data_IF_634676402022
#
_entry.id   IF_634676402022
#
_cell.length_a   1.000
_cell.length_b   1.000
_cell.length_c   1.000
_cell.angle_alpha   90.00
_cell.angle_beta   90.00
_cell.angle_gamma   90.00
#
_symmetry.space_group_name_H-M   'P 1'
#
loop_
_entity.id
_entity.type
_entity.pdbx_description
1 polymer ?
#
# COMPACT_ATOMS: atom_id res chain seq x y z
N UNK A 1 -8.86 16.88 -9.38
CA UNK A 1 -8.04 15.84 -8.63
C UNK A 1 -6.25 16.68 -7.94
N UNK A 2 -5.81 16.30 -6.92
CA UNK A 2 -5.60 17.11 -6.22
C UNK A 2 -3.60 16.54 -6.45
N UNK A 3 -2.54 17.28 -6.47
CA UNK A 3 -1.37 16.71 -6.39
C UNK A 3 -0.77 16.94 -5.06
N UNK A 4 -0.20 16.32 -5.17
CA UNK A 4 1.19 16.00 -3.68
C UNK A 4 2.33 16.21 -3.91
N UNK A 5 3.58 16.77 -3.30
CA UNK A 5 4.86 16.11 -3.61
C UNK A 5 4.94 14.85 -2.52
N UNK A 6 5.47 13.99 -3.59
CA UNK A 6 6.45 12.84 -2.74
C UNK A 6 7.00 12.93 -2.11
N UNK A 7 7.25 12.45 -0.55
CA UNK A 7 7.36 12.47 0.58
C UNK A 7 9.48 12.42 0.44
N UNK A 8 10.31 13.31 1.05
CA UNK A 8 11.59 12.98 1.07
C UNK A 8 11.79 12.28 2.50
N UNK A 9 11.18 12.45 3.59
CA UNK A 9 11.97 12.17 4.56
C UNK A 9 10.58 11.39 5.04
N UNK A 10 10.79 9.96 5.99
CA UNK A 10 10.13 9.31 6.44
C UNK A 10 8.90 9.95 7.25
N UNK A 11 7.59 9.45 7.38
CA UNK A 11 6.90 9.94 8.73
C UNK A 11 6.62 9.77 10.00
N UNK A 12 6.06 10.51 10.46
CA UNK A 12 6.11 9.55 12.10
C UNK A 12 6.30 8.50 12.33
N UNK A 13 5.18 7.79 11.63
CA UNK A 13 4.25 6.62 11.79
C UNK A 13 5.24 5.39 11.33
N UNK A 14 5.87 5.37 10.35
CA UNK A 14 6.88 4.82 10.11
C UNK A 14 8.09 4.78 10.69
N UNK A 15 8.62 5.95 11.16
CA UNK A 15 9.99 6.07 11.92
C UNK A 15 9.78 5.68 13.33
N UNK A 16 8.58 5.40 14.07
CA UNK A 16 8.35 5.11 15.12
C UNK A 16 8.32 3.41 14.90
N UNK A 17 7.96 2.93 14.21
CA UNK A 17 7.82 1.30 13.77
C UNK A 17 9.06 0.99 13.61
N UNK A 18 10.00 1.51 12.59
CA UNK A 18 11.31 1.33 12.06
C UNK A 18 11.94 1.52 13.33
N UNK A 19 12.01 2.58 14.46
CA UNK A 19 12.95 1.86 15.25
C UNK A 19 12.44 0.92 16.90
N UNK A 20 11.02 0.46 16.84
CA UNK A 20 10.66 -0.37 17.63
C UNK A 20 11.37 -2.06 16.52
N UNK A 21 11.22 -1.82 16.10
CA UNK A 21 11.24 -3.25 14.50
C UNK A 21 12.94 -3.23 14.40
N UNK A 22 13.84 -2.81 15.15
CA UNK A 22 15.54 -2.71 14.23
C UNK A 22 15.12 -4.05 15.65
N UNK A 23 16.41 -4.36 14.68
CA UNK A 23 17.20 -4.32 12.93
C UNK A 23 16.13 -4.72 12.08
N UNK A 24 14.94 -5.47 12.45
CA UNK A 24 13.99 -5.83 11.01
C UNK A 24 13.69 -4.74 10.04
N UNK A 25 13.74 -5.09 8.59
CA UNK A 25 13.68 -4.17 7.61
C UNK A 25 12.13 -3.86 8.02
N UNK A 26 11.55 -3.08 7.81
CA UNK A 26 9.97 -2.48 7.79
C UNK A 26 9.78 -1.79 6.33
N UNK A 27 8.39 -2.22 5.65
CA UNK A 27 8.19 -1.59 4.69
C UNK A 27 6.84 -1.47 4.85
N UNK A 28 6.60 -0.12 4.76
CA UNK A 28 5.36 0.61 4.34
C UNK A 28 4.33 0.05 3.72
N UNK A 29 2.86 -0.33 3.48
CA UNK A 29 1.89 -1.05 2.44
C UNK A 29 1.10 0.13 2.27
N UNK A 30 0.63 -0.11 1.17
CA UNK A 30 -1.28 0.27 1.59
C UNK A 30 -1.13 1.76 1.46
N UNK A 31 -2.25 2.22 2.08
CA UNK A 31 -2.47 3.89 1.88
C UNK A 31 -1.16 4.79 1.99
N UNK A 32 -0.22 4.13 3.69
CA UNK A 32 0.67 4.63 3.54
C UNK A 32 1.84 4.91 2.75
N UNK A 33 2.32 3.80 2.08
CA UNK A 33 3.31 3.63 0.68
C UNK A 33 2.41 4.63 -0.24
N UNK A 34 1.47 4.84 -0.66
CA UNK A 34 0.79 5.45 -1.94
C UNK A 34 1.19 7.26 -1.59
N UNK A 35 0.56 7.39 0.06
CA UNK A 35 0.73 8.62 0.48
C UNK A 35 2.25 9.21 0.06
N UNK A 36 3.42 8.17 0.49
CA UNK A 36 4.79 8.26 0.79
C UNK A 36 5.54 8.78 -0.97
N UNK A 37 4.48 8.26 -1.60
CA UNK A 37 4.52 8.30 -3.61
C UNK A 37 3.89 9.87 -3.77
N UNK A 38 3.03 10.14 -2.93
CA UNK A 38 2.22 11.68 -3.26
C UNK A 38 0.70 11.55 -3.71
N UNK A 39 0.06 10.00 -3.56
CA UNK A 39 -1.05 9.89 -4.19
C UNK A 39 -2.25 10.55 -2.32
N UNK A 40 -2.67 11.62 -3.32
CA UNK A 40 -3.97 12.17 -1.95
C UNK A 40 -4.58 10.96 -1.72
N UNK A 41 -4.39 10.15 -0.53
CA UNK A 41 -5.00 9.20 0.22
C UNK A 41 -5.36 9.40 1.78
N UNK A 42 -6.17 8.75 2.28
CA UNK A 42 -6.75 9.27 3.16
C UNK A 42 -5.65 7.74 4.11
N UNK A 43 -5.05 8.12 4.94
CA UNK A 43 -4.06 6.71 5.83
C UNK A 43 -4.42 6.59 6.96
N UNK A 44 -5.70 5.76 6.73
CA UNK A 44 -6.91 5.18 8.00
C UNK A 44 -6.49 4.23 8.84
N UNK A 45 -5.32 3.29 8.73
CA UNK A 45 -4.74 2.83 8.99
C UNK A 45 -3.03 2.28 9.04
N UNK A 46 -1.98 1.84 9.73
CA UNK A 46 -0.63 2.07 8.85
C UNK A 46 -0.62 0.39 8.90
N UNK A 47 -0.22 0.23 7.97
CA UNK A 47 0.07 -1.30 7.24
C UNK A 47 1.20 -1.33 6.87
N UNK A 48 2.27 -2.48 7.82
CA UNK A 48 3.00 -2.38 7.53
C UNK A 48 3.80 -3.92 7.10
N UNK A 49 4.98 -4.07 6.26
CA UNK A 49 5.59 -5.43 6.23
C UNK A 49 6.81 -5.93 6.47
N UNK A 50 6.93 -6.80 7.30
CA UNK A 50 8.08 -7.79 7.45
C UNK A 50 8.42 -9.17 6.63
N UNK A 51 9.28 -9.28 6.42
CA UNK A 51 9.91 -10.86 6.22
C UNK A 51 8.69 -12.56 7.25
N UNK A 52 8.69 -13.41 6.68
CA UNK A 52 8.03 -14.08 6.99
C UNK A 52 8.71 -14.85 7.92
N UNK A 53 9.98 -14.70 8.20
CA UNK A 53 11.01 -15.70 9.28
C UNK A 53 11.27 -14.60 10.25
N UNK A 54 10.65 -12.95 10.11
CA UNK A 54 10.31 -11.97 11.11
C UNK A 54 9.10 -11.78 11.75
N UNK A 55 7.86 -12.31 11.50
CA UNK A 55 7.06 -12.03 11.39
C UNK A 55 6.41 -11.98 13.03
N UNK A 56 6.84 -13.60 13.75
CA UNK A 56 6.30 -13.49 15.12
C UNK A 56 7.58 -12.89 16.27
N UNK A 57 8.80 -12.50 15.70
CA UNK A 57 10.02 -11.58 16.42
C UNK A 57 8.81 -10.36 16.52
N UNK A 58 8.82 -9.51 15.25
CA UNK A 58 8.07 -8.33 15.26
C UNK A 58 7.02 -8.46 16.18
N UNK A 59 6.01 -9.55 16.10
CA UNK A 59 4.67 -9.23 16.78
C UNK A 59 5.56 -9.27 18.35
N UNK A 60 6.02 -9.73 18.68
CA UNK A 60 6.73 -9.86 20.14
C UNK A 60 7.63 -7.98 20.63
N UNK A 61 7.89 -7.96 19.97
CA UNK A 61 8.45 -6.26 19.61
C UNK A 61 7.75 -5.09 19.70
N UNK A 62 5.97 -5.38 19.18
CA UNK A 62 5.45 -4.08 19.46
C UNK A 62 4.47 -4.42 20.88
N UNK A 63 4.88 -5.88 20.90
CA UNK A 63 3.53 -6.07 22.28
C UNK A 63 4.60 -5.72 23.35
N UNK A 64 6.06 -5.61 23.51
CA UNK A 64 7.51 -4.93 24.34
C UNK A 64 6.88 -3.77 24.52
N UNK A 65 7.01 -3.11 23.47
CA UNK A 65 6.86 -1.71 23.17
C UNK A 65 5.51 -0.90 23.60
N UNK A 66 4.68 -1.92 23.74
CA UNK A 66 3.48 -1.50 24.61
C UNK A 66 2.20 -1.33 23.74
N UNK A 67 2.44 -1.77 22.37
CA UNK A 67 0.90 -1.90 21.59
C UNK A 67 0.09 -3.09 22.09
N UNK A 68 -1.20 -2.92 22.07
CA UNK A 68 -1.75 -3.89 22.41
C UNK A 68 -2.53 -4.71 21.18
N UNK A 69 -2.31 -6.03 21.12
CA UNK A 69 -3.19 -7.04 20.08
C UNK A 69 -4.69 -6.65 20.29
N UNK A 70 -5.56 -6.12 18.87
CA UNK A 70 -6.52 -5.94 18.66
C UNK A 70 -7.15 -6.72 17.37
N UNK A 71 -8.48 -6.32 17.67
CA UNK A 71 -8.65 -6.48 15.94
C UNK A 71 -9.13 -5.71 15.08
N UNK A 72 -9.34 -6.00 13.75
CA UNK A 72 -9.65 -4.22 12.88
C UNK A 72 -10.89 -3.21 12.99
N UNK A 73 -10.36 -2.55 13.68
CA UNK A 73 -11.55 -1.42 13.77
C UNK A 73 -12.03 -1.02 12.45
N UNK A 74 -13.20 -1.83 12.25
CA UNK A 74 -13.54 -0.97 11.08
C UNK A 74 -15.49 -0.34 10.91
N UNK A 75 -15.87 -0.20 12.42
CA UNK A 75 -16.99 0.31 13.08
C UNK A 75 -17.18 1.47 12.24
N UNK A 76 -18.33 1.72 11.34
CA UNK A 76 -18.74 3.06 10.94
C UNK A 76 -19.32 3.95 11.58
N UNK A 77 -19.11 5.53 11.48
CA UNK A 77 -19.04 6.28 12.41
C UNK A 77 -20.92 6.00 13.49
N UNK A 78 -20.94 6.52 14.26
CA UNK A 78 -22.29 6.03 14.84
C UNK A 78 -23.76 6.63 14.42
N UNK A 79 -23.38 7.67 13.80
CA UNK A 79 -24.42 8.07 13.38
C UNK A 79 -24.85 7.42 11.96
N UNK A 80 -24.13 6.72 11.61
CA UNK A 80 -24.41 6.04 10.29
C UNK A 80 -25.28 4.46 10.47
N UNK A 81 -24.34 4.15 12.03
CA UNK A 81 -24.98 2.77 12.98
C UNK A 81 -26.46 3.15 13.20
N UNK A 82 -26.78 4.23 13.95
CA UNK A 82 -27.68 4.37 14.64
C UNK A 82 -28.99 4.31 13.49
N UNK A 83 -28.59 4.90 11.97
CA UNK A 83 -29.70 5.46 11.42
C UNK A 83 -29.66 4.05 10.42
N UNK A 84 -28.92 2.63 10.55
CA UNK A 84 -29.41 1.37 9.93
C UNK A 84 -30.49 0.18 10.67
N UNK A 85 -30.97 0.01 9.74
CA UNK A 85 -32.14 -1.00 10.19
C UNK A 85 -31.60 -2.62 10.69
N UNK A 86 -30.28 -2.50 10.48
CA UNK A 86 -29.62 -3.91 11.25
C UNK A 86 -28.09 -3.47 11.29
N UNK A 87 -27.73 -2.89 12.25
CA UNK A 87 -26.11 -2.31 11.93
C UNK A 87 -25.35 -3.25 12.29
N UNK A 88 -25.80 -4.51 13.19
CA UNK A 88 -24.79 -5.69 12.99
C UNK A 88 -24.57 -6.26 11.75
N UNK A 89 -25.62 -6.70 10.95
CA UNK A 89 -25.22 -7.11 10.03
C UNK A 89 -24.43 -6.50 8.93
N UNK A 90 -24.68 -4.74 9.00
CA UNK A 90 -24.05 -4.47 8.63
C UNK A 90 -22.34 -4.73 8.71
N UNK A 91 -21.98 -4.77 10.10
CA UNK A 91 -20.70 -5.08 10.62
C UNK A 91 -20.24 -6.33 10.03
N UNK A 92 -21.07 -7.62 10.04
CA UNK A 92 -20.95 -8.69 9.80
C UNK A 92 -20.53 -8.56 8.19
N UNK A 93 -21.19 -8.08 7.36
CA UNK A 93 -21.30 -7.99 6.31
C UNK A 93 -19.82 -7.16 5.28
N UNK A 94 -19.35 -6.41 6.16
CA UNK A 94 -18.35 -5.34 6.34
C UNK A 94 -16.49 -6.16 6.11
N UNK A 95 -16.71 -6.83 7.80
CA UNK A 95 -15.62 -7.93 8.14
C UNK A 95 -15.42 -8.96 6.85
N UNK A 96 -16.92 -9.53 6.55
CA UNK A 96 -16.89 -11.11 5.99
C UNK A 96 -15.67 -9.97 4.70
N UNK A 97 -15.91 -8.97 3.82
CA UNK A 97 -15.17 -8.85 2.73
C UNK A 97 -13.43 -8.13 3.23
N UNK A 98 -13.18 -8.97 4.02
CA UNK A 98 -11.76 -8.63 4.49
C UNK A 98 -11.45 -10.12 5.20
N UNK A 99 -12.27 -11.02 5.06
CA UNK A 99 -11.49 -12.01 5.74
C UNK A 99 -10.72 -12.78 6.22
N UNK A 100 -9.90 -12.64 4.53
CA UNK A 100 -8.91 -13.04 4.14
C UNK A 100 -7.23 -12.38 4.61
N UNK A 101 -7.52 -10.84 4.70
CA UNK A 101 -6.65 -10.00 5.22
C UNK A 101 -6.33 -10.66 6.73
N UNK A 102 -7.91 -10.18 7.12
CA UNK A 102 -8.10 -10.28 8.12
C UNK A 102 -7.36 -11.53 8.98
N UNK A 103 -7.20 -12.70 8.62
CA UNK A 103 -6.13 -14.07 9.09
C UNK A 103 -5.05 -13.94 8.87
N UNK A 104 -4.50 -12.97 7.76
CA UNK A 104 -3.18 -12.93 7.47
C UNK A 104 -2.03 -11.89 8.32
N UNK A 105 -3.10 -11.45 9.19
CA UNK A 105 -2.31 -9.96 9.49
C UNK A 105 -2.33 -10.11 11.05
N UNK A 106 -1.91 -9.16 12.13
CA UNK A 106 -1.67 -9.10 13.48
C UNK A 106 -1.77 -7.78 13.45
N UNK A 107 -3.12 -7.05 14.00
CA UNK A 107 -3.55 -5.96 14.32
C UNK A 107 -3.04 -5.67 15.84
N UNK A 108 -2.84 -4.74 15.74
CA UNK A 108 -2.53 -3.46 17.23
C UNK A 108 -3.02 -2.18 17.15
N UNK A 109 -3.57 -1.72 18.46
CA UNK A 109 -3.39 -0.52 18.95
C UNK A 109 -2.36 0.03 19.06
N UNK A 110 -2.31 1.42 18.50
CA UNK A 110 -1.25 2.45 19.19
C UNK A 110 -1.23 2.59 20.94
N UNK A 111 0.06 2.47 21.65
CA UNK A 111 -0.16 2.87 22.93
C UNK A 111 -1.05 4.47 22.73
N UNK A 112 -1.33 4.62 24.46
CA UNK A 112 -2.15 5.27 24.36
C UNK A 112 -1.75 6.49 25.07
N UNK A 113 -0.24 6.80 24.67
CA UNK A 113 0.69 7.95 25.29
C UNK A 113 0.41 9.21 24.63
N UNK A 114 -0.06 8.87 23.11
CA UNK A 114 -0.02 9.84 22.18
C UNK A 114 -1.56 10.20 21.71
N UNK A 115 -1.86 11.15 22.49
CA UNK A 115 -3.46 11.88 21.45
C UNK A 115 -3.58 12.04 19.95
N UNK A 116 -2.16 12.18 18.86
CA UNK A 116 -2.27 12.06 17.49
C UNK A 116 -2.37 10.38 17.29
N UNK A 117 -2.28 9.49 18.08
CA UNK A 117 -2.20 7.97 17.63
C UNK A 117 -3.57 7.17 18.33
N UNK A 118 -3.84 8.46 18.94
CA UNK A 118 -5.60 7.85 19.53
C UNK A 118 -6.43 6.71 18.93
N UNK A 119 -6.77 5.70 18.86
CA UNK A 119 -7.56 5.34 17.94
C UNK A 119 -7.09 4.91 16.71
N UNK A 120 -6.17 5.10 16.46
CA UNK A 120 -5.42 4.37 14.99
C UNK A 120 -4.80 2.53 15.31
N UNK A 121 -5.06 1.89 14.13
CA UNK A 121 -4.14 0.76 14.53
C UNK A 121 -3.30 0.53 13.74
N UNK A 122 -2.47 -0.13 13.52
CA UNK A 122 -1.21 -1.07 13.19
C UNK A 122 -1.59 -2.44 12.53
N UNK A 123 -1.29 -2.42 11.06
CA UNK A 123 -1.27 -3.99 10.74
C UNK A 123 -0.46 -4.63 10.20
N UNK A 124 0.50 -5.68 10.57
CA UNK A 124 1.38 -5.85 10.42
C UNK A 124 1.35 -7.37 9.84
N UNK A 125 1.70 -7.36 8.40
CA UNK A 125 1.83 -8.43 7.70
C UNK A 125 3.45 -8.98 7.26
N UNK A 126 2.64 -10.49 7.13
CA UNK A 126 3.94 -11.60 6.58
C UNK A 126 4.20 -10.77 5.43
N UNK A 127 5.40 -10.96 4.18
CA UNK A 127 5.86 -10.74 2.98
C UNK A 127 4.70 -11.18 2.19
N UNK A 128 4.64 -12.75 2.24
CA UNK A 128 4.29 -13.61 1.49
C UNK A 128 2.73 -13.27 1.09
N UNK A 129 2.21 -12.62 1.91
CA UNK A 129 0.68 -12.24 2.17
C UNK A 129 0.85 -11.05 0.99
N UNK A 130 1.52 -10.03 1.08
CA UNK A 130 2.00 -8.64 0.27
C UNK A 130 2.79 -8.95 -0.89
N UNK A 131 3.34 -9.97 -1.46
CA UNK A 131 4.48 -10.50 -2.53
C UNK A 131 5.15 -8.69 -2.11
N UNK A 132 5.50 -8.44 -1.76
CA UNK A 132 6.68 -6.98 -1.65
C UNK A 132 8.19 -7.92 -1.85
N UNK A 133 8.24 -7.32 -2.57
CA UNK A 133 9.94 -8.18 -3.14
C UNK A 133 10.77 -7.39 -2.16
N UNK A 134 10.84 -8.09 -1.34
CA UNK A 134 12.60 -8.33 -0.25
C UNK A 134 13.09 -8.72 -0.79
N UNK A 135 14.19 -7.63 -1.38
CA UNK A 135 15.21 -8.26 -1.47
C UNK A 135 16.35 -8.84 -1.32
N UNK A 136 16.41 -10.08 -1.46
CA UNK A 136 17.83 -10.66 -0.70
C UNK A 136 19.12 -9.78 -0.62
N UNK A 137 19.32 -9.36 0.52
CA UNK A 137 20.56 -9.14 0.65
C UNK A 137 21.85 -9.84 0.36
N UNK A 138 21.86 -10.48 -1.24
CA UNK A 138 23.10 -11.44 -1.75
C UNK A 138 23.45 -10.19 -2.66
N UNK A 139 24.93 -9.94 -1.56
CA UNK A 139 26.06 -9.53 -2.16
C UNK A 139 26.35 -9.13 -3.55
N UNK A 140 26.38 -8.44 -3.95
CA UNK A 140 26.10 -8.24 -5.65
C UNK A 140 27.11 -9.35 -6.52
N UNK A 141 26.26 -10.63 -7.80
CA UNK A 141 26.94 -11.23 -8.27
C UNK A 141 27.15 -10.35 -9.75
N UNK A 142 28.66 -10.17 -9.47
CA UNK A 142 29.22 -9.87 -11.01
C UNK A 142 28.86 -10.64 -12.22
N UNK A 143 27.86 -9.67 -13.00
CA UNK A 143 27.69 -10.56 -13.95
C UNK A 143 27.12 -9.16 -14.71
N UNK A 144 27.92 -8.51 -15.58
CA UNK A 144 27.87 -7.42 -16.65
C UNK A 144 26.71 -8.28 -17.68
N UNK A 145 25.54 -7.52 -17.70
CA UNK A 145 24.29 -7.88 -18.79
C UNK A 145 23.21 -6.51 -18.75
N UNK A 146 23.12 -5.38 -19.61
CA UNK A 146 22.55 -4.22 -19.24
C UNK A 146 21.00 -4.55 -19.15
N UNK A 147 20.37 -4.14 -18.02
CA UNK A 147 19.26 -4.25 -16.92
C UNK A 147 19.66 -2.70 -16.43
N UNK A 148 18.52 -1.68 -16.98
CA UNK A 148 18.75 -0.67 -15.81
C UNK A 148 17.61 -0.93 -14.56
N UNK A 149 18.75 -1.31 -13.64
CA UNK A 149 18.13 -1.70 -12.22
C UNK A 149 17.00 -0.67 -11.95
N UNK A 150 15.90 -0.50 -12.14
CA UNK A 150 15.10 0.50 -11.59
C UNK A 150 15.18 0.76 -10.00
N UNK A 151 15.42 1.16 -9.43
CA UNK A 151 15.23 1.86 -8.34
C UNK A 151 13.92 1.39 -7.26
N UNK A 152 13.84 0.32 -7.08
CA UNK A 152 13.00 -0.40 -6.00
C UNK A 152 12.31 -0.25 -4.67
N UNK A 153 13.02 0.80 -4.25
CA UNK A 153 13.18 1.21 -2.66
C UNK A 153 14.06 2.54 -2.35
N UNK A 154 12.92 3.49 -2.00
CA UNK A 154 14.17 4.16 -1.37
C UNK A 154 14.44 4.18 0.63
N UNK A 155 15.14 4.08 0.40
CA UNK A 155 16.15 3.20 2.31
C UNK A 155 16.12 4.36 2.92
N UNK A 156 16.03 3.97 4.63
CA UNK A 156 16.07 4.72 5.35
C UNK A 156 16.16 4.25 6.43
N UNK A 157 17.94 3.52 6.85
CA UNK A 157 18.06 2.62 7.73
C UNK A 157 17.29 1.10 7.34
N UNK A 158 16.71 0.61 8.60
CA UNK A 158 15.63 -0.26 8.53
C UNK A 158 14.43 -0.27 7.58
N UNK A 159 13.88 0.94 7.28
CA UNK A 159 13.23 1.50 7.24
C UNK A 159 12.88 1.35 5.26
N UNK A 160 12.09 0.67 4.36
CA UNK A 160 12.24 0.61 2.68
C UNK A 160 10.83 1.44 2.02
N UNK A 161 10.87 2.14 1.86
CA UNK A 161 10.05 2.32 0.95
C UNK A 161 9.51 2.26 -0.29
N UNK A 162 8.26 1.28 -1.03
CA UNK A 162 8.43 0.85 -2.12
C UNK A 162 7.67 1.69 -2.92
N UNK A 163 8.79 2.20 -4.40
CA UNK A 163 8.47 2.78 -5.39
C UNK A 163 7.31 2.26 -6.31
N UNK A 164 7.14 2.78 -7.30
CA UNK A 164 5.90 2.80 -7.91
C UNK A 164 5.64 1.40 -8.43
N UNK A 165 6.58 1.02 -8.92
CA UNK A 165 6.57 -0.67 -9.53
C UNK A 165 6.61 -1.57 -8.95
N UNK A 166 7.32 -1.41 -7.76
CA UNK A 166 7.26 -2.39 -6.85
C UNK A 166 5.78 -2.36 -5.95
N UNK A 167 5.35 -1.50 -5.73
CA UNK A 167 4.27 -1.15 -4.63
C UNK A 167 2.96 -1.74 -6.16
N UNK A 168 2.91 -1.58 -7.26
CA UNK A 168 1.82 -1.51 -8.09
C UNK A 168 2.02 -3.35 -8.25
N UNK A 169 3.25 -4.09 -8.44
CA UNK A 169 3.19 -5.35 -8.64
C UNK A 169 2.89 -6.41 -7.88
N UNK A 170 3.16 -5.75 -6.50
CA UNK A 170 3.05 -6.18 -4.92
C UNK A 170 0.91 -6.23 -4.65
N UNK A 171 0.54 -5.45 -5.09
CA UNK A 171 -0.76 -4.92 -5.09
C UNK A 171 -1.43 -5.85 -6.06
N UNK A 172 -0.83 -5.90 -7.44
CA UNK A 172 -1.83 -6.73 -8.18
C UNK A 172 -1.47 -8.24 -8.17
N UNK A 173 -0.12 -9.04 -7.64
CA UNK A 173 -0.38 -10.10 -6.92
C UNK A 173 -1.41 -10.36 -5.68
N UNK A 174 -1.41 -9.47 -4.36
CA UNK A 174 -2.35 -9.70 -3.92
C UNK A 174 -3.83 -9.46 -4.07
N UNK A 175 -4.25 -9.02 -5.36
CA UNK A 175 -5.29 -8.96 -6.04
C UNK A 175 -5.62 -9.83 -6.73
N UNK A 176 -4.95 -10.66 -7.18
CA UNK A 176 -4.92 -12.39 -8.20
C UNK A 176 -4.92 -13.22 -6.72
N UNK A 177 -4.44 -13.06 -6.05
CA UNK A 177 -4.42 -14.13 -4.86
C UNK A 177 -5.98 -13.56 -4.24
N UNK A 178 -6.76 -12.98 -3.95
CA UNK A 178 -8.05 -12.24 -2.92
C UNK A 178 -8.99 -12.78 -4.22
N UNK A 179 -8.59 -12.53 -5.58
CA UNK A 179 -9.87 -13.18 -6.76
C UNK A 179 -9.89 -14.38 -6.98
N UNK A 180 -8.52 -15.63 -6.83
CA UNK A 180 -8.48 -16.54 -6.78
C UNK A 180 -9.41 -17.05 -5.46
N UNK A 181 -8.59 -17.24 -4.30
CA UNK A 181 -9.00 -17.39 -3.03
C UNK A 181 -11.04 -17.15 -2.48
N UNK A 182 -11.31 -15.90 -3.11
CA UNK A 182 -12.52 -15.54 -1.84
C UNK A 182 -13.37 -15.14 -3.65
N UNK A 183 -12.65 -14.82 -4.45
CA UNK A 183 -13.72 -14.15 -6.11
C UNK A 183 -14.07 -12.48 -5.32
N UNK A 184 -15.06 -12.14 -5.53
CA UNK A 184 -15.70 -11.00 -4.93
C UNK A 184 -15.50 -10.89 -3.63
N UNK A 185 -14.76 -9.93 -3.00
CA UNK A 185 -14.07 -9.02 -1.50
C UNK A 185 -14.07 -7.62 -1.46
N UNK A 186 -14.43 -7.05 -0.65
CA UNK A 186 -14.18 -5.88 -0.67
C UNK A 186 -12.82 -5.38 0.06
N UNK A 187 -12.03 -6.33 0.48
CA UNK A 187 -9.87 -6.22 -0.05
C UNK A 187 -10.25 -5.72 -1.16
N UNK A 188 -10.34 -6.97 -2.60
CA UNK A 188 -9.84 -7.22 -3.46
C UNK A 188 -10.29 -5.86 -4.11
N UNK A 189 -11.87 -4.94 -4.11
CA UNK A 189 -11.61 -4.44 -4.56
C UNK A 189 -10.84 -2.60 -3.89
N UNK A 190 -10.96 -3.02 -2.50
CA UNK A 190 -9.71 -1.92 -1.97
C UNK A 190 -8.61 -2.21 -2.85
N UNK A 191 -8.00 -3.76 -2.91
CA UNK A 191 -7.02 -3.46 -3.88
C UNK A 191 -6.55 -2.99 -5.61
N UNK A 192 -7.56 -3.05 -6.09
CA UNK A 192 -8.17 -2.61 -7.31
C UNK A 192 -7.89 -1.20 -7.39
N UNK A 193 -9.01 -0.68 -6.40
CA UNK A 193 -9.13 1.08 -5.96
C UNK A 193 -7.60 1.41 -5.96
N UNK A 194 -6.72 1.18 -5.76
CA UNK A 194 -5.20 1.40 -5.25
C UNK A 194 -4.56 1.04 -6.24
N UNK A 195 -4.41 0.41 -7.13
CA UNK A 195 -3.61 0.31 -8.40
C UNK A 195 -4.11 1.12 -9.55
N UNK A 196 -5.67 1.78 -8.97
CA UNK A 196 -6.34 2.91 -10.16
C UNK A 196 -5.97 4.10 -9.61
N UNK A 197 -5.62 4.19 -8.29
CA UNK A 197 -5.33 5.47 -8.16
C UNK A 197 -3.95 5.77 -8.17
N UNK A 198 -3.05 5.00 -8.04
CA UNK A 198 -1.64 4.94 -8.58
C UNK A 198 -1.34 5.21 -9.91
N UNK A 199 -2.24 4.61 -10.78
CA UNK A 199 -2.64 4.42 -12.52
C UNK A 199 -2.51 5.86 -12.08
N UNK A 200 -3.83 6.80 -11.65
CA UNK A 200 -4.24 8.06 -12.03
C UNK A 200 -3.46 8.89 -11.92
N UNK A 201 -2.94 9.02 -10.26
CA UNK A 201 -2.00 10.14 -9.74
C UNK A 201 -0.85 9.88 -9.86
N UNK A 202 0.12 9.02 -10.11
CA UNK A 202 1.76 8.81 -10.42
C UNK A 202 1.96 8.81 -11.89
N UNK A 203 1.47 8.43 -12.93
CA UNK A 203 1.27 8.63 -14.06
C UNK A 203 2.16 7.28 -14.18
N UNK A 204 2.14 5.95 -13.45
CA UNK A 204 1.80 5.04 -14.03
C UNK A 204 2.00 4.49 -15.10
N UNK A 205 2.64 4.27 -16.00
CA UNK A 205 2.77 3.69 -17.32
C UNK A 205 1.88 2.29 -17.09
N UNK A 206 1.61 2.57 -18.44
CA UNK A 206 0.39 0.95 -18.90
C UNK A 206 1.42 -0.24 -19.25
N UNK A 207 2.57 -0.19 -18.84
CA UNK A 207 3.90 -1.15 -19.00
C UNK A 207 4.70 -1.23 -18.07
N UNK A 208 4.18 -0.58 -16.98
CA UNK A 208 4.81 -0.68 -15.43
C UNK A 208 5.48 -1.97 -14.86
N UNK A 209 4.49 -3.05 -14.98
CA UNK A 209 5.21 -4.28 -15.27
C UNK A 209 5.47 -5.47 -16.06
N UNK A 210 5.82 -4.56 -17.54
CA UNK A 210 6.27 -5.56 -18.78
C UNK A 210 7.35 -6.08 -18.28
N UNK A 211 8.41 -6.40 -17.36
CA UNK A 211 9.40 -6.54 -17.20
C UNK A 211 9.27 -7.64 -15.72
N UNK A 212 7.84 -7.76 -15.05
CA UNK A 212 8.15 -8.51 -14.16
C UNK A 212 8.12 -9.71 -14.35
N UNK A 213 8.54 -11.11 -13.52
CA UNK A 213 8.80 -12.09 -13.92
C UNK A 213 7.40 -12.63 -13.67
N UNK A 214 6.11 -12.37 -13.09
CA UNK A 214 5.17 -13.56 -13.00
C UNK A 214 4.85 -12.49 -14.04
N UNK A 215 3.77 -13.70 -14.96
CA UNK A 215 3.43 -13.42 -16.28
C UNK A 215 2.16 -13.38 -16.17
N UNK A 216 1.29 -13.83 -15.18
CA UNK A 216 0.15 -13.50 -14.44
C UNK A 216 -0.40 -12.25 -14.36
N UNK A 217 0.96 -11.20 -13.20
CA UNK A 217 0.59 -10.37 -12.84
C UNK A 217 0.81 -9.22 -13.88
N UNK A 218 1.59 -9.70 -15.17
CA UNK A 218 1.28 -8.67 -16.56
C UNK A 218 0.30 -9.30 -16.91
N UNK A 219 -0.65 -10.06 -17.30
CA UNK A 219 -1.20 -9.61 -18.21
C UNK A 219 -2.85 -9.36 -17.19
N UNK A 220 -2.68 -10.08 -15.48
CA UNK A 220 -3.88 -9.09 -15.26
C UNK A 220 -3.66 -7.46 -15.11
N UNK A 221 -2.35 -7.31 -14.99
CA UNK A 221 -2.70 -5.54 -14.90
C UNK A 221 -3.05 -5.04 -16.64
N UNK A 222 -2.35 -5.76 -17.18
CA UNK A 222 -2.36 -4.91 -18.97
C UNK A 222 -3.58 -5.28 -19.02
N UNK A 223 -4.99 -6.32 -18.44
CA UNK A 223 -6.04 -6.10 -18.83
C UNK A 223 -6.99 -5.43 -18.21
N UNK A 224 -7.00 -4.66 -16.74
CA UNK A 224 -7.40 -4.03 -15.95
C UNK A 224 -7.15 -2.58 -15.98
N UNK A 225 -5.88 -2.49 -16.00
CA UNK A 225 -5.33 -1.22 -15.79
C UNK A 225 -4.23 -0.74 -16.93
N UNK A 226 -3.89 -1.83 -17.76
CA UNK A 226 -2.74 -1.54 -18.95
C UNK A 226 -3.18 -1.32 -20.33
N UNK A 227 -2.45 -1.97 -20.82
CA UNK A 227 -2.39 -1.69 -22.65
C UNK A 227 -3.59 -2.17 -23.45
N UNK A 228 -3.87 -3.51 -22.87
CA UNK A 228 -4.75 -4.36 -23.21
C UNK A 228 -6.44 -3.49 -22.62
N UNK A 229 -6.79 -2.97 -21.62
CA UNK A 229 -7.26 -1.94 -20.97
C UNK A 229 -7.56 -0.63 -22.13
N UNK A 230 -6.55 -0.27 -22.15
CA UNK A 230 -6.21 1.06 -23.05
C UNK A 230 -6.58 1.19 -24.46
N UNK A 231 -6.34 -0.53 -24.89
CA UNK A 231 -6.54 -0.58 -26.25
C UNK A 231 -8.37 -0.58 -26.50
N UNK A 232 -9.29 -1.05 -25.40
CA UNK A 232 -10.13 -1.66 -25.56
C UNK A 232 -11.18 -0.15 -25.05
N UNK A 233 -10.52 0.45 -23.78
CA UNK A 233 -11.88 1.56 -23.83
C UNK A 233 -10.49 3.15 -23.95
N UNK A 234 -10.48 3.35 -24.45
CA UNK A 234 -9.20 4.82 -24.71
C UNK A 234 -8.25 4.92 -23.56
N UNK A 235 -7.40 5.44 -23.78
CA UNK A 235 -5.64 6.05 -23.00
C UNK A 235 -6.91 6.36 -21.51
N UNK A 236 -6.27 5.83 -20.46
CA UNK A 236 -6.38 6.20 -18.88
C UNK A 236 -6.29 7.66 -19.23
N UNK A 237 -7.09 8.58 -19.32
CA UNK A 237 -6.95 10.16 -18.62
C UNK A 237 -5.75 10.42 -17.35
N UNK A 238 -5.22 10.08 -17.16
CA UNK A 238 -3.78 10.85 -16.28
C UNK A 238 -3.70 12.33 -16.26
N UNK A 239 -4.25 12.77 -16.78
CA UNK A 239 -4.21 14.24 -16.91
C UNK A 239 -4.84 14.85 -15.85
N UNK A 240 -4.35 15.45 -14.31
CA UNK A 240 -4.92 16.34 -14.00
C UNK A 240 -5.09 17.72 -14.64
N UNK A 241 -6.23 18.01 -15.69
CA UNK A 241 -6.15 19.24 -15.87
C UNK A 241 -6.50 20.23 -14.54
N UNK A 242 -5.82 21.34 -14.28
CA UNK A 242 -6.57 21.83 -14.28
C UNK A 242 -7.79 22.95 -14.67
N UNK A 243 -8.27 23.52 -13.90
CA UNK A 243 -9.60 24.25 -14.24
C UNK A 243 -8.72 25.33 -15.09
N UNK A 244 -9.14 26.16 -16.22
CA UNK A 244 -8.77 26.97 -16.69
C UNK A 244 -8.98 28.61 -16.19
N UNK A 245 -7.90 28.93 -15.12
CA UNK A 245 -7.76 29.99 -14.85
C UNK A 245 -6.95 30.39 -13.24
N UNK A 246 -6.28 29.02 -12.84
CA UNK A 246 -5.43 29.07 -11.76
C UNK A 246 -4.25 29.72 -11.97
N UNK A 247 -3.61 30.30 -12.76
CA UNK A 247 -2.69 31.35 -12.33
C UNK A 247 -1.15 30.63 -11.96
N UNK A 248 -1.30 29.39 -10.95
CA UNK A 248 0.41 29.15 -10.70
C UNK A 248 0.27 27.63 -11.15
N UNK A 249 1.41 27.48 -11.87
CA UNK A 249 1.81 26.06 -12.42
C UNK A 249 1.86 25.49 -10.76
N UNK A 250 1.48 24.24 -10.37
CA UNK A 250 1.88 23.40 -9.73
C UNK A 250 3.60 22.75 -10.31
N UNK A 251 4.37 23.26 -8.80
CA UNK A 251 5.95 23.27 -8.71
C UNK A 251 6.80 21.12 -9.11
N UNK A 252 5.69 20.76 -9.23
CA UNK A 252 5.73 19.43 -9.05
C UNK A 252 5.08 18.57 -10.18
N UNK A 253 6.13 17.43 -10.84
CA UNK A 253 5.62 17.04 -12.05
C UNK A 253 4.42 15.89 -11.45
N UNK A 254 4.29 14.83 -12.20
CA UNK A 254 3.38 13.65 -12.08
C UNK A 254 3.33 12.19 -11.48
N UNK A 255 4.66 12.40 -11.05
CA UNK A 255 5.14 11.35 -10.14
C UNK A 255 5.31 11.98 -8.67
N UNK A 256 4.86 13.54 -8.57
CA UNK A 256 5.27 14.21 -7.25
C UNK A 256 6.61 14.47 -7.18
N UNK A 257 7.48 14.88 -7.92
CA UNK A 257 9.00 15.11 -7.99
C UNK A 257 8.87 16.90 -8.40
N UNK A 258 9.62 17.44 -7.48
CA UNK A 258 9.95 18.87 -8.39
C UNK A 258 10.06 18.48 -9.70
N UNK A 259 9.59 19.85 -10.37
CA UNK A 259 10.25 20.88 -11.75
C UNK A 259 11.34 21.53 -11.72
#
# INVERSE_FOLDING_TARGET
MFRRPRQTEPDRLSTRLSTILQPLTVIPWGSLAMWYLGVPVVCGATMVVVQDNHYTVAIEKLENAGFTRSIPNRTPPLEVMEGHPNPQQMLEEINAGYKRLDCSCAVFDYPQDDPAEKGLQVYLFPNSFTHIPLGEISYPPNNITYATTTKQFDTYKNLQYPLEQALVESFVMAAIDEETESGYSAWGESLRSWISMMTGYLEVNNDVLDHCSDKQAVEWYSTNFGRIHEAKFGPMDRRISKRLGSGKELPIDMRGNPI
#
